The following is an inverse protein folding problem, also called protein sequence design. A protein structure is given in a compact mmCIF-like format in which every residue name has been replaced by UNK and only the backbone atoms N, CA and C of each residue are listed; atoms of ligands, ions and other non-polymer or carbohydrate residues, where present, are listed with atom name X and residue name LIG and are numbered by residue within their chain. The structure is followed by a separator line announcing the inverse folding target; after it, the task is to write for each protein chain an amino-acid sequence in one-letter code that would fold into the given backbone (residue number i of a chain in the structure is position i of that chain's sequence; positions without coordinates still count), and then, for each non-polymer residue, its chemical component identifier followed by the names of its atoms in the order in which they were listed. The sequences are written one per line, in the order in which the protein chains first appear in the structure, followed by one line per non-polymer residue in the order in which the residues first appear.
data_IF_611553192913
#
_entry.id   IF_611553192913
#
_cell.length_a   1.000
_cell.length_b   1.000
_cell.length_c   1.000
_cell.angle_alpha   90.00
_cell.angle_beta   90.00
_cell.angle_gamma   90.00
#
_symmetry.space_group_name_H-M   'P 1'
#
loop_
_entity.id
_entity.type
_entity.pdbx_description
1 polymer ?
#
# COMPACT_ATOMS: atom_id res chain seq x y z
N UNK A 1 11.39 9.48 -5.27
CA UNK A 1 11.36 10.54 -5.24
C UNK A 1 10.38 10.71 -5.03
N UNK A 2 8.81 10.36 -5.34
CA UNK A 2 7.55 10.98 -5.03
C UNK A 2 7.18 11.20 -4.09
N UNK A 3 7.50 9.87 -3.02
CA UNK A 3 7.08 9.91 -1.89
C UNK A 3 7.93 10.82 -0.98
N UNK A 4 8.55 11.42 -1.15
CA UNK A 4 9.96 12.00 -0.45
C UNK A 4 10.36 14.07 -0.79
N UNK A 5 8.79 14.14 -1.61
CA UNK A 5 9.11 15.42 -1.65
C UNK A 5 7.90 16.02 -1.40
N UNK A 6 7.89 17.78 -1.68
CA UNK A 6 6.39 18.38 -1.83
C UNK A 6 6.33 19.15 -2.63
N UNK A 7 6.30 17.99 -3.79
CA UNK A 7 5.77 18.56 -4.87
C UNK A 7 4.36 17.73 -5.49
N UNK A 8 3.58 19.09 -6.20
CA UNK A 8 2.55 18.32 -6.76
C UNK A 8 2.68 17.90 -8.21
N UNK A 9 1.74 16.32 -8.31
CA UNK A 9 1.68 15.90 -9.42
C UNK A 9 0.39 16.25 -10.32
N UNK A 10 0.48 16.65 -11.10
CA UNK A 10 -1.24 16.59 -12.43
C UNK A 10 -1.86 17.37 -11.34
N UNK A 11 -1.91 18.15 -10.69
CA UNK A 11 -2.78 18.52 -9.67
C UNK A 11 -4.34 19.21 -10.09
N UNK A 12 -4.56 19.07 -11.95
CA UNK A 12 -5.64 19.32 -11.99
C UNK A 12 -6.26 18.10 -12.15
N UNK A 13 -6.28 16.75 -12.26
CA UNK A 13 -6.49 15.52 -11.89
C UNK A 13 -6.97 15.29 -10.71
N UNK A 14 -6.90 16.25 -10.00
CA UNK A 14 -7.25 16.22 -8.28
C UNK A 14 -8.73 16.55 -8.08
N UNK A 15 -9.47 16.93 -9.28
CA UNK A 15 -11.10 17.13 -9.85
C UNK A 15 -11.73 16.65 -9.94
N UNK A 16 -11.75 15.22 -10.73
CA UNK A 16 -12.15 13.92 -11.29
C UNK A 16 -12.59 13.17 -10.97
N UNK A 17 -12.17 12.86 -9.26
CA UNK A 17 -12.21 12.22 -8.41
C UNK A 17 -11.84 10.63 -8.41
N UNK A 18 -12.43 9.83 -8.91
CA UNK A 18 -12.16 8.12 -8.68
C UNK A 18 -11.91 7.81 -10.06
N UNK A 19 -11.08 8.68 -10.80
CA UNK A 19 -10.52 7.83 -12.08
C UNK A 19 -9.44 7.47 -12.32
N UNK A 20 -8.41 7.03 -13.15
CA UNK A 20 -7.35 6.17 -13.31
C UNK A 20 -6.17 6.94 -13.70
N UNK A 21 -6.35 8.55 -13.52
CA UNK A 21 -5.52 9.56 -13.71
C UNK A 21 -4.07 9.57 -12.30
N UNK A 22 -3.32 9.63 -12.56
CA UNK A 22 -2.09 9.70 -11.72
C UNK A 22 -1.97 11.15 -10.98
N UNK A 23 -2.31 11.37 -9.18
CA UNK A 23 -2.21 12.82 -9.09
C UNK A 23 -1.38 12.89 -7.68
N UNK A 24 -0.92 14.04 -7.05
CA UNK A 24 -0.34 14.48 -5.73
C UNK A 24 -1.07 15.63 -5.59
N UNK A 25 -1.46 15.63 -4.77
CA UNK A 25 -1.96 17.38 -4.66
C UNK A 25 -1.31 18.00 -3.15
N UNK A 26 -1.50 19.45 -2.51
CA UNK A 26 -0.51 19.35 -1.66
C UNK A 26 -1.05 19.44 0.04
N UNK A 27 -2.16 18.54 -0.56
CA UNK A 27 -3.14 17.69 1.15
C UNK A 27 -1.91 16.45 1.12
N UNK A 28 -1.32 16.13 0.45
CA UNK A 28 -0.37 15.16 0.99
C UNK A 28 0.87 15.53 2.41
N UNK A 29 1.56 16.94 1.89
CA UNK A 29 2.41 17.58 2.78
C UNK A 29 1.84 18.05 3.62
N UNK A 30 0.02 18.91 3.59
CA UNK A 30 -0.29 20.48 4.78
C UNK A 30 -1.07 19.97 5.25
N UNK A 31 -2.29 18.49 5.12
CA UNK A 31 -3.24 18.33 5.65
C UNK A 31 -3.26 17.23 7.11
N UNK A 32 -3.53 18.31 8.20
CA UNK A 32 -3.67 17.10 9.40
C UNK A 32 -4.61 16.16 9.15
N UNK A 33 -4.50 15.16 9.80
CA UNK A 33 -5.25 13.97 9.74
C UNK A 33 -5.62 13.07 10.65
N UNK A 34 -6.63 12.57 11.09
CA UNK A 34 -6.98 10.96 11.94
C UNK A 34 -7.80 9.91 11.77
N UNK A 35 -7.30 9.98 10.08
CA UNK A 35 -8.21 8.73 9.41
C UNK A 35 -7.71 9.03 7.88
N UNK A 36 -7.30 7.60 7.62
CA UNK A 36 -6.83 7.75 6.52
C UNK A 36 -7.71 6.80 6.01
N UNK A 37 -8.34 6.90 4.29
CA UNK A 37 -9.02 6.16 3.63
C UNK A 37 -8.21 5.67 2.84
N UNK A 38 -7.79 4.45 2.41
CA UNK A 38 -6.98 3.45 1.24
C UNK A 38 -8.22 3.00 0.37
N UNK A 39 -7.98 3.11 -0.87
CA UNK A 39 -8.67 3.08 -2.16
C UNK A 39 -8.16 1.73 -3.02
N UNK A 40 -8.80 0.95 -3.72
CA UNK A 40 -7.80 0.48 -4.83
C UNK A 40 -9.15 0.04 -5.50
N UNK A 41 -9.11 0.60 -6.46
CA UNK A 41 -10.03 0.79 -8.16
C UNK A 41 -9.46 -0.66 -8.96
N UNK A 42 -10.12 -1.68 -9.17
CA UNK A 42 -10.03 -2.35 -10.18
C UNK A 42 -11.02 -2.94 -10.98
N UNK A 43 -10.95 -2.13 -12.72
CA UNK A 43 -12.02 -2.32 -13.35
C UNK A 43 -13.22 -1.10 -13.11
N UNK A 44 -14.27 -1.94 -12.77
CA UNK A 44 -15.51 -0.65 -12.82
C UNK A 44 -15.65 -0.86 -10.90
N UNK A 45 -14.48 -1.71 -10.10
CA UNK A 45 -15.14 -1.73 -8.85
C UNK A 45 -13.87 -0.73 -8.14
N UNK A 46 -14.60 -0.33 -7.03
CA UNK A 46 -13.31 0.56 -6.24
C UNK A 46 -13.91 -0.12 -4.56
N UNK A 47 -12.93 -0.63 -3.99
CA UNK A 47 -13.45 -0.86 -2.23
C UNK A 47 -12.05 0.16 -2.12
N UNK A 48 -13.02 -0.33 -0.49
CA UNK A 48 -12.15 1.20 0.40
C UNK A 48 -12.34 0.18 2.19
N UNK A 49 -11.10 1.16 2.60
CA UNK A 49 -10.56 0.39 3.84
C UNK A 49 -10.03 1.79 4.42
N UNK A 50 -10.67 1.82 5.89
CA UNK A 50 -10.25 2.82 6.99
C UNK A 50 -8.79 2.58 7.10
N UNK A 51 -8.14 3.27 8.40
CA UNK A 51 -7.06 3.58 8.89
C UNK A 51 -7.41 4.44 9.71
N UNK A 52 -7.38 4.14 11.37
CA UNK A 52 -6.91 5.10 12.56
C UNK A 52 -5.64 5.40 12.27
N UNK A 53 -5.10 7.18 12.27
CA UNK A 53 -4.21 7.18 12.38
C UNK A 53 -4.40 8.77 12.57
N UNK A 54 -3.44 9.05 13.54
CA UNK A 54 -2.68 10.57 13.69
C UNK A 54 -2.09 11.18 13.15
N UNK A 55 -1.53 12.03 12.41
CA UNK A 55 -0.37 12.74 11.65
C UNK A 55 -0.64 14.24 11.32
N UNK A 56 -0.04 14.87 10.99
CA UNK A 56 0.39 16.40 10.84
C UNK A 56 0.31 16.40 9.44
N UNK A 57 0.60 15.71 8.47
CA UNK A 57 0.41 14.91 6.83
C UNK A 57 1.05 13.97 6.89
N UNK A 58 0.48 13.41 5.76
CA UNK A 58 0.94 12.04 5.09
C UNK A 58 2.09 12.05 4.67
N UNK A 59 2.69 13.29 4.25
CA UNK A 59 4.21 13.44 4.11
C UNK A 59 4.80 12.77 5.40
N UNK A 60 4.38 13.90 6.40
CA UNK A 60 5.18 13.54 7.81
C UNK A 60 4.80 12.15 8.44
N UNK A 61 4.03 11.15 7.95
CA UNK A 61 3.76 9.71 8.14
C UNK A 61 4.90 8.63 7.54
N UNK A 62 5.34 9.28 6.30
CA UNK A 62 5.74 8.03 5.92
C UNK A 62 7.09 8.41 4.64
N UNK A 63 7.59 9.78 4.67
CA UNK A 63 8.75 10.50 3.99
C UNK A 63 9.72 10.03 4.80
N UNK A 64 9.71 9.93 5.74
CA UNK A 64 11.47 9.34 6.70
C UNK A 64 11.42 7.71 6.11
N UNK A 65 10.41 7.13 5.88
CA UNK A 65 11.37 5.61 5.11
C UNK A 65 10.79 4.63 6.66
N UNK A 66 10.43 5.38 7.91
CA UNK A 66 10.34 4.54 9.46
C UNK A 66 9.71 3.77 9.23
N UNK A 67 9.20 2.29 9.29
CA UNK A 67 8.52 1.36 9.52
C UNK A 67 7.24 1.86 11.17
N UNK A 68 6.00 1.94 10.67
CA UNK A 68 5.34 2.13 11.80
C UNK A 68 4.01 1.39 11.38
N UNK A 69 4.03 0.26 12.81
CA UNK A 69 2.94 -0.98 12.74
C UNK A 69 1.44 -0.18 12.54
N UNK A 70 0.33 -1.12 11.95
CA UNK A 70 -0.71 -0.49 12.20
C UNK A 70 -1.49 -2.41 12.93
N UNK A 71 -2.70 -1.99 13.21
CA UNK A 71 -3.41 -3.02 13.36
C UNK A 71 -4.55 -3.61 13.19
N UNK A 72 -4.68 -3.14 11.48
CA UNK A 72 -5.63 -3.06 10.66
C UNK A 72 -6.17 -4.85 10.50
N UNK A 73 -5.18 -5.76 10.41
CA UNK A 73 -5.37 -7.33 10.27
C UNK A 73 -5.37 -7.55 8.54
N UNK A 74 -5.02 -8.67 8.38
CA UNK A 74 -5.00 -9.60 6.90
C UNK A 74 -6.21 -9.13 6.29
N UNK A 75 -7.29 -9.74 6.70
CA UNK A 75 -8.03 -9.93 5.96
C UNK A 75 -8.60 -8.89 5.99
N UNK A 76 -8.82 -7.15 6.81
CA UNK A 76 -8.93 -5.93 6.10
C UNK A 76 -7.88 -5.46 5.32
N UNK A 77 -7.02 -5.75 5.07
CA UNK A 77 -5.85 -5.74 4.01
C UNK A 77 -6.61 -6.48 2.39
N UNK A 78 -7.06 -7.49 2.76
CA UNK A 78 -7.53 -8.45 1.64
C UNK A 78 -8.65 -7.80 1.22
N UNK A 79 -9.77 -6.98 2.02
CA UNK A 79 -10.77 -6.52 1.61
C UNK A 79 -10.83 -5.42 0.91
N UNK A 80 -9.77 -4.83 0.22
CA UNK A 80 -9.43 -4.09 -0.81
C UNK A 80 -9.64 -4.22 -2.06
N UNK A 81 -9.70 -5.86 -2.19
CA UNK A 81 -9.87 -6.63 -3.82
C UNK A 81 -10.69 -7.57 -3.33
N UNK A 82 -11.22 -7.86 -2.12
CA UNK A 82 -12.33 -8.85 -2.05
C UNK A 82 -11.85 -10.12 -2.58
N UNK A 83 -12.63 -10.86 -2.84
CA UNK A 83 -12.08 -12.65 -3.08
C UNK A 83 -10.94 -13.04 -4.16
N UNK A 84 -10.39 -11.64 -4.88
CA UNK A 84 -9.50 -11.51 -5.69
C UNK A 84 -8.25 -11.66 -5.03
N UNK A 85 -8.24 -10.92 -3.69
CA UNK A 85 -7.09 -10.91 -2.63
C UNK A 85 -6.21 -12.18 -2.31
N UNK A 86 -4.98 -12.28 -2.75
CA UNK A 86 -4.15 -13.39 -1.62
C UNK A 86 -3.07 -13.20 -1.15
N UNK A 87 -2.74 -14.02 -0.12
CA UNK A 87 -1.02 -13.57 0.66
C UNK A 87 -0.88 -14.50 0.75
N UNK A 88 0.55 -15.01 1.24
CA UNK A 88 1.08 -16.56 2.10
C UNK A 88 0.41 -16.14 3.31
N UNK A 89 0.30 -17.06 4.10
CA UNK A 89 0.01 -17.10 5.44
C UNK A 89 0.87 -16.68 6.67
N UNK A 90 2.05 -16.36 6.47
CA UNK A 90 3.01 -16.10 8.12
C UNK A 90 3.62 -14.57 7.61
N UNK A 91 4.28 -14.15 8.29
CA UNK A 91 4.76 -13.06 7.83
C UNK A 91 3.37 -11.72 8.12
N UNK A 92 3.02 -11.71 8.96
CA UNK A 92 1.70 -10.68 8.94
C UNK A 92 2.72 -9.13 9.39
N UNK A 93 3.23 -8.38 8.35
CA UNK A 93 3.83 -7.39 8.25
C UNK A 93 3.38 -6.23 7.94
N UNK A 94 2.15 -5.60 8.67
CA UNK A 94 1.56 -4.16 8.11
C UNK A 94 1.69 -2.91 8.46
N UNK A 95 1.78 -1.68 8.10
CA UNK A 95 1.55 -0.71 8.57
C UNK A 95 2.22 0.25 7.70
N UNK A 96 2.91 1.46 7.92
CA UNK A 96 3.64 2.00 7.08
C UNK A 96 5.33 1.85 6.96
N UNK A 97 5.86 2.69 5.60
CA UNK A 97 6.85 1.93 5.09
C UNK A 97 7.30 0.42 5.57
N UNK A 98 6.49 -0.32 5.12
CA UNK A 98 6.75 -1.67 5.18
C UNK A 98 8.02 -2.47 4.61
N UNK A 99 9.20 -3.02 5.23
CA UNK A 99 9.69 -3.66 4.62
C UNK A 99 10.22 -5.20 4.86
N UNK A 100 10.32 -6.15 4.18
CA UNK A 100 10.57 -7.61 4.78
C UNK A 100 12.35 -7.81 3.99
N UNK A 101 12.90 -8.55 4.77
CA UNK A 101 14.08 -8.59 4.52
C UNK A 101 14.90 -7.56 5.02
N UNK A 102 16.24 -7.44 4.55
CA UNK A 102 17.43 -6.56 5.25
C UNK A 102 17.12 -5.37 4.55
N UNK A 103 17.70 -4.21 4.27
CA UNK A 103 18.15 -2.92 3.32
C UNK A 103 18.06 -3.08 2.14
N UNK A 104 17.25 -2.87 1.27
CA UNK A 104 17.62 -3.05 -0.19
C UNK A 104 16.48 -2.74 -1.88
N UNK A 105 16.74 -2.22 -2.74
CA UNK A 105 16.32 -1.96 -3.50
C UNK A 105 14.97 -3.31 -3.79
N UNK A 106 16.04 -4.57 -3.89
CA UNK A 106 15.45 -5.95 -4.23
C UNK A 106 14.22 -6.28 -3.36
N UNK A 107 14.23 -5.70 -1.97
CA UNK A 107 13.24 -5.87 -1.27
C UNK A 107 11.78 -6.08 -0.96
N UNK A 108 10.91 -6.82 -1.07
CA UNK A 108 9.68 -6.70 -0.86
C UNK A 108 8.83 -5.20 0.17
N UNK A 109 8.54 -4.11 -0.47
CA UNK A 109 8.33 -3.19 0.23
C UNK A 109 6.71 -2.67 -0.14
N UNK A 110 6.37 -1.49 0.88
CA UNK A 110 4.82 -1.07 0.44
C UNK A 110 4.92 0.31 1.40
N UNK A 111 4.46 1.40 0.79
CA UNK A 111 4.41 2.71 1.69
C UNK A 111 3.30 2.54 2.73
N UNK A 112 2.32 2.01 2.34
CA UNK A 112 1.42 1.69 3.01
C UNK A 112 1.01 0.01 2.56
N UNK A 113 0.74 -0.68 3.58
CA UNK A 113 0.24 -2.44 3.33
C UNK A 113 0.51 -3.42 4.30
N UNK A 114 0.33 -4.60 3.34
CA UNK A 114 0.67 -5.58 4.43
C UNK A 114 1.95 -6.40 3.41
N UNK A 115 3.02 -7.09 3.66
CA UNK A 115 3.64 -7.91 3.26
C UNK A 115 3.65 -9.00 3.95
N UNK A 116 3.81 -10.60 3.31
CA UNK A 116 3.77 -11.76 3.98
C UNK A 116 4.55 -12.48 3.17
N UNK A 117 4.99 -13.85 3.73
CA UNK A 117 5.29 -14.71 3.86
C UNK A 117 4.96 -16.47 4.12
N UNK A 118 5.86 -17.32 3.99
CA UNK A 118 5.22 -19.09 4.21
C UNK A 118 6.21 -18.84 5.37
N UNK A 119 7.22 -18.32 5.73
CA UNK A 119 7.86 -18.81 7.19
C UNK A 119 7.69 -17.79 7.99
N UNK A 120 8.21 -18.43 9.15
CA UNK A 120 7.70 -17.62 10.51
C UNK A 120 8.67 -16.44 11.17
N UNK A 121 8.86 -16.10 10.05
CA UNK A 121 10.32 -14.73 9.93
C UNK A 121 10.00 -14.05 8.45
N UNK A 122 10.09 -12.63 9.01
CA UNK A 122 9.60 -11.62 7.47
C UNK A 122 10.82 -11.38 6.58
N UNK A 123 11.80 -12.27 6.59
CA UNK A 123 13.39 -12.00 5.58
C UNK A 123 12.70 -12.30 4.03
N UNK A 124 11.91 -13.26 3.74
CA UNK A 124 12.15 -13.43 2.12
C UNK A 124 10.72 -13.63 1.88
N UNK A 125 9.80 -12.03 1.63
CA UNK A 125 8.14 -12.42 1.69
C UNK A 125 8.00 -12.41 0.15
N UNK A 126 6.83 -13.13 -0.68
CA UNK A 126 6.48 -13.09 -1.46
C UNK A 126 5.42 -13.44 -1.97
N UNK A 127 5.00 -12.19 -1.02
CA UNK A 127 3.30 -11.73 -1.10
C UNK A 127 3.34 -10.52 -0.47
N UNK A 128 1.82 -9.57 -1.04
CA UNK A 128 2.15 -8.02 -0.73
C UNK A 128 0.56 -7.67 -1.16
N UNK A 129 0.03 -6.33 0.07
CA UNK A 129 -1.06 -6.03 -0.63
C UNK A 129 -0.65 -4.66 -0.66
N UNK A 130 -0.92 -3.36 -1.36
CA UNK A 130 -0.63 -2.25 -0.79
C UNK A 130 -0.33 -0.97 -1.55
N UNK A 131 -0.12 0.04 -1.24
CA UNK A 131 0.22 1.19 -2.07
C UNK A 131 1.62 1.45 -1.81
N UNK A 132 2.33 2.17 -3.10
CA UNK A 132 3.93 2.57 -3.66
C UNK A 132 4.49 1.21 -2.99
N UNK A 133 4.01 0.14 -3.76
CA UNK A 133 4.77 -1.21 -4.02
C UNK A 133 6.26 -0.97 -4.88
N UNK A 134 7.11 -2.51 -3.97
CA UNK A 134 7.71 -2.59 -5.53
C UNK A 134 8.84 -3.71 -4.57
N UNK A 135 10.08 -4.24 -5.01
CA UNK A 135 10.77 -5.04 -4.56
C UNK A 135 10.28 -6.71 -5.24
N UNK A 136 10.67 -7.52 -4.94
CA UNK A 136 10.74 -9.23 -5.14
C UNK A 136 8.70 -9.49 -4.92
N UNK A 137 7.69 -10.40 -5.52
CA UNK A 137 8.75 -10.88 -6.77
C UNK A 137 7.74 -10.20 -7.97
N UNK A 138 7.53 -9.00 -7.83
CA UNK A 138 7.11 -8.07 -9.51
C UNK A 138 7.63 -6.83 -9.04
N UNK A 139 8.65 -5.86 -9.51
CA UNK A 139 9.11 -4.91 -9.28
C UNK A 139 7.91 -3.53 -9.47
N UNK A 140 7.30 -3.93 -10.85
CA UNK A 140 6.08 -3.07 -11.79
C UNK A 140 4.69 -2.74 -11.20
N UNK A 141 4.18 -3.37 -9.93
CA UNK A 141 3.33 -3.28 -9.40
C UNK A 141 3.51 -2.77 -8.18
N UNK A 142 3.05 -1.08 -8.31
CA UNK A 142 3.29 0.00 -7.55
C UNK A 142 1.80 0.08 -6.73
N UNK A 143 0.71 -0.56 -6.57
CA UNK A 143 -0.28 -0.70 -6.51
C UNK A 143 -1.28 -1.36 -6.63
N UNK A 144 -1.44 -2.46 -5.26
CA UNK A 144 -2.37 -3.71 -5.97
C UNK A 144 -1.85 -4.72 -4.51
N UNK A 145 -2.07 -6.10 -5.75
CA UNK A 145 -1.81 -7.21 -5.06
C UNK A 145 -1.00 -8.21 -5.40
N UNK A 146 0.50 -8.52 -5.08
CA UNK A 146 1.26 -9.83 -5.83
C UNK A 146 1.51 -10.79 -4.90
N UNK A 147 0.82 -11.83 -5.09
CA UNK A 147 1.37 -13.08 -4.50
C UNK A 147 1.88 -13.90 -4.81
N UNK A 148 3.17 -14.85 -4.06
CA UNK A 148 3.61 -16.46 -4.94
C UNK A 148 3.93 -17.06 -3.86
N UNK A 149 4.07 -18.14 -4.47
CA UNK A 149 4.64 -19.67 -3.64
C UNK A 149 3.59 -19.77 -2.65
N UNK A 150 2.24 -20.57 -2.87
CA UNK A 150 1.52 -21.02 -1.74
C UNK A 150 0.59 -20.03 -0.83
N UNK A 151 0.08 -18.99 -1.77
CA UNK A 151 -0.82 -17.97 -1.26
C UNK A 151 -1.81 -19.02 -1.35
N UNK A 152 -2.81 -17.79 -0.35
CA UNK A 152 -4.12 -18.56 0.42
C UNK A 152 -4.97 -18.62 -0.84
N UNK A 153 -4.79 -17.58 -2.01
CA UNK A 153 -5.87 -18.01 -3.30
C UNK A 153 -5.43 -17.75 -4.34
N UNK A 154 -4.40 -18.80 -4.37
CA UNK A 154 -3.09 -18.87 -5.48
C UNK A 154 -2.03 -17.69 -5.99
N UNK A 155 -1.60 -17.47 -6.72
CA UNK A 155 -0.66 -16.82 -7.31
C UNK A 155 -1.25 -15.44 -7.52
N UNK A 156 -1.00 -14.47 -7.61
CA UNK A 156 -1.48 -13.05 -8.43
C UNK A 156 -0.77 -12.36 -8.57
N UNK A 157 -1.10 -11.33 -9.48
CA UNK A 157 -0.23 -9.89 -9.67
C UNK A 157 -1.29 -9.01 -10.21
N UNK A 158 -2.14 -8.71 -9.18
CA UNK A 158 -3.46 -7.50 -9.52
C UNK A 158 -3.34 -6.39 -9.68
N UNK A 159 -2.92 -5.59 -10.76
CA UNK A 159 -2.42 -3.77 -10.46
C UNK A 159 -3.70 -3.19 -10.49
N UNK A 160 -3.93 -2.05 -9.89
CA UNK A 160 -5.06 -1.29 -9.11
C UNK A 160 -4.66 0.30 -9.33
N UNK A 161 -5.65 0.93 -9.84
CA UNK A 161 -5.58 2.90 -9.48
C UNK A 161 -5.90 2.78 -7.80
N UNK A 162 -4.64 3.17 -7.14
CA UNK A 162 -4.60 3.57 -5.60
C UNK A 162 -5.37 4.90 -5.53
N UNK A 163 -6.11 4.79 -4.57
CA UNK A 163 -6.26 6.38 -3.59
C UNK A 163 -5.85 6.12 -2.03
N UNK A 164 -5.35 7.44 -1.37
CA UNK A 164 -5.26 7.67 -0.70
C UNK A 164 -6.09 9.01 0.25
N UNK A 165 -7.09 8.78 0.64
CA UNK A 165 -7.52 10.02 1.43
C UNK A 165 -7.54 10.19 3.04
N UNK A 166 -7.01 11.49 3.17
CA UNK A 166 -7.21 11.71 4.46
C UNK A 166 -8.05 12.61 4.98
N UNK A 167 -8.20 12.09 6.38
CA UNK A 167 -9.41 12.56 7.09
C UNK A 167 -9.66 12.82 8.57
#
# INVERSE_FOLDING_TARGET
LIWSNQLAYNPYQGTTGFDDEETMLPSYWETKFSRICLGMKNGGETNFIAVNVTASSLYSLIADGKYRPTSLGRDKGKSLLRSRASLQYNCNREGFNTLCGWSGAFQPRARIGILSNEQNNCHSCDSRIGFGTGGHPDFSNSCGNVAKHRADSGDKNIKTMGYILVQ
#
